data_IF_339046136653
#
_entry.id   IF_339046136653
#
_cell.length_a   1.000
_cell.length_b   1.000
_cell.length_c   1.000
_cell.angle_alpha   90.00
_cell.angle_beta   90.00
_cell.angle_gamma   90.00
#
_symmetry.space_group_name_H-M   'P 1'
#
loop_
_entity.id
_entity.type
_entity.pdbx_description
1 polymer ?
#
# COMPACT_ATOMS: atom_id res chain seq x y z
N UNK A 1 -25.63 22.08 12.01
CA UNK A 1 -26.07 21.07 10.72
C UNK A 1 -25.08 21.46 9.59
N UNK A 2 -24.89 22.62 9.21
CA UNK A 2 -24.01 23.29 8.05
C UNK A 2 -22.59 22.78 8.23
N UNK A 3 -22.50 22.72 9.41
CA UNK A 3 -20.70 22.79 9.88
C UNK A 3 -20.06 21.00 9.30
N UNK A 4 -21.58 19.98 9.87
CA UNK A 4 -21.52 18.59 9.83
C UNK A 4 -21.67 18.09 8.11
N UNK A 5 -22.44 18.79 7.11
CA UNK A 5 -22.29 18.38 5.83
C UNK A 5 -20.86 18.75 5.11
N UNK A 6 -20.15 19.90 5.08
CA UNK A 6 -19.19 19.96 4.97
C UNK A 6 -17.65 19.18 5.37
N UNK A 7 -17.74 18.99 6.50
CA UNK A 7 -17.18 17.07 7.32
C UNK A 7 -17.44 16.08 6.13
N UNK A 8 -18.06 16.03 6.31
CA UNK A 8 -19.01 14.88 5.38
C UNK A 8 -18.31 14.72 4.14
N UNK A 9 -18.64 16.02 3.42
CA UNK A 9 -18.30 16.22 1.94
C UNK A 9 -16.34 16.32 1.90
N UNK A 10 -15.62 16.66 2.97
CA UNK A 10 -14.29 16.45 2.82
C UNK A 10 -13.75 14.92 3.11
N UNK A 11 -14.58 14.37 3.91
CA UNK A 11 -14.06 12.94 4.17
C UNK A 11 -14.65 12.14 3.01
N UNK A 12 -15.30 12.18 2.07
CA UNK A 12 -15.80 11.65 0.83
C UNK A 12 -14.68 12.19 -0.59
N UNK A 13 -13.85 12.82 -0.28
CA UNK A 13 -13.02 13.18 -1.18
C UNK A 13 -11.55 12.87 -0.87
N UNK A 14 -11.16 12.05 0.06
CA UNK A 14 -10.28 10.96 0.53
C UNK A 14 -10.40 9.80 0.10
N UNK A 15 -11.53 9.38 -0.58
CA UNK A 15 -11.54 7.89 -1.02
C UNK A 15 -10.58 7.57 -1.28
N UNK A 16 -9.60 6.24 -1.67
CA UNK A 16 -9.07 5.92 -2.81
C UNK A 16 -9.65 5.68 -4.11
N UNK A 17 -8.91 5.87 -5.17
CA UNK A 17 -9.28 5.42 -6.14
C UNK A 17 -8.84 4.15 -6.51
N UNK A 18 -9.36 2.80 -6.33
CA UNK A 18 -8.98 1.83 -6.91
C UNK A 18 -9.11 1.44 -8.15
N UNK A 19 -7.35 1.18 -8.52
CA UNK A 19 -6.94 1.04 -9.79
C UNK A 19 -6.73 -0.36 -9.96
N UNK A 20 -7.89 -1.12 -10.31
CA UNK A 20 -7.64 -2.29 -11.51
C UNK A 20 -6.87 -1.81 -12.45
N UNK A 21 -5.98 -2.82 -12.66
CA UNK A 21 -4.85 -2.61 -13.87
C UNK A 21 -5.00 -3.15 -15.25
N UNK A 22 -5.00 -2.22 -16.25
CA UNK A 22 -5.51 -1.43 -17.67
C UNK A 22 -5.34 -3.21 -18.55
N UNK A 23 -6.88 -2.94 -18.21
CA UNK A 23 -7.26 -4.40 -19.17
C UNK A 23 -7.39 -4.16 -20.98
N UNK A 24 -6.57 -4.85 -21.91
CA UNK A 24 -6.61 -3.79 -22.85
C UNK A 24 -7.41 -5.69 -23.76
N UNK A 25 -8.25 -5.33 -24.48
CA UNK A 25 -9.17 -6.42 -25.40
C UNK A 25 -8.95 -5.56 -26.53
N UNK A 26 -8.11 -6.59 -26.89
CA UNK A 26 -7.87 -5.94 -28.73
C UNK A 26 -8.75 -7.55 -29.59
N UNK A 27 -8.99 -7.22 -31.15
CA UNK A 27 -10.14 -7.62 -31.80
C UNK A 27 -8.73 -8.64 -32.34
N UNK A 28 -8.72 -10.16 -32.62
CA UNK A 28 -7.97 -10.97 -32.95
C UNK A 28 -7.32 -11.29 -34.21
N UNK A 29 -8.61 -10.28 -35.10
CA UNK A 29 -8.51 -9.94 -36.38
C UNK A 29 -7.12 -8.87 -36.89
N UNK A 30 -6.71 -8.02 -35.85
CA UNK A 30 -5.78 -7.54 -36.11
C UNK A 30 -4.81 -7.53 -35.55
N UNK A 31 -3.49 -7.28 -36.10
CA UNK A 31 -2.19 -7.36 -35.88
C UNK A 31 -1.56 -6.85 -34.61
N UNK A 32 -1.39 -7.78 -33.90
CA UNK A 32 -1.11 -7.27 -32.35
C UNK A 32 0.58 -7.86 -32.31
N UNK A 33 1.34 -7.59 -32.10
CA UNK A 33 3.43 -7.43 -31.04
C UNK A 33 2.40 -7.64 -29.63
N UNK A 34 2.38 -9.18 -29.32
CA UNK A 34 1.95 -9.16 -27.65
C UNK A 34 3.55 -9.23 -27.06
N UNK A 35 4.69 -9.15 -27.47
CA UNK A 35 5.91 -9.57 -27.13
C UNK A 35 6.46 -8.19 -27.01
N UNK A 36 5.76 -7.15 -27.44
CA UNK A 36 6.16 -5.70 -27.29
C UNK A 36 5.50 -5.63 -25.67
N UNK A 37 4.39 -5.57 -26.13
CA UNK A 37 3.69 -4.93 -24.82
C UNK A 37 3.98 -5.96 -23.39
N UNK A 38 4.49 -6.65 -23.70
CA UNK A 38 4.91 -7.71 -22.36
C UNK A 38 6.56 -7.34 -21.92
N UNK A 39 7.25 -6.74 -23.18
CA UNK A 39 8.58 -6.14 -22.79
C UNK A 39 8.23 -4.45 -21.47
N UNK A 40 7.03 -4.14 -22.51
CA UNK A 40 6.93 -2.70 -21.85
C UNK A 40 6.62 -3.12 -20.68
N UNK A 41 5.44 -3.78 -20.41
CA UNK A 41 4.96 -4.53 -18.75
C UNK A 41 6.45 -4.60 -17.76
N UNK A 42 6.99 -5.34 -18.53
CA UNK A 42 8.56 -6.14 -17.84
C UNK A 42 8.80 -4.85 -17.08
N UNK A 43 9.21 -3.92 -18.05
CA UNK A 43 10.40 -2.67 -18.06
C UNK A 43 9.60 -1.91 -16.89
N UNK A 44 8.44 -1.37 -17.09
CA UNK A 44 7.50 -0.52 -16.11
C UNK A 44 7.53 -1.33 -14.64
N UNK A 45 7.01 -3.11 -14.67
CA UNK A 45 7.21 -2.96 -13.55
C UNK A 45 8.54 -3.04 -12.42
N UNK A 46 9.57 -3.66 -13.58
CA UNK A 46 11.05 -3.34 -12.79
C UNK A 46 11.23 -1.61 -12.16
N UNK A 47 11.03 -1.32 -13.11
CA UNK A 47 11.17 0.67 -12.44
C UNK A 47 10.19 0.68 -11.71
N UNK A 48 8.72 0.14 -11.37
CA UNK A 48 8.09 0.31 -9.77
C UNK A 48 8.84 -0.35 -8.60
N UNK A 49 9.81 -1.15 -8.84
CA UNK A 49 10.05 -2.33 -7.81
C UNK A 49 11.69 -1.46 -7.61
N UNK A 50 12.02 -0.28 -8.63
CA UNK A 50 13.13 0.08 -8.59
C UNK A 50 13.36 1.15 -7.70
N UNK A 51 12.00 1.99 -7.68
CA UNK A 51 11.08 3.06 -6.50
C UNK A 51 11.04 2.67 -5.51
N UNK A 52 10.66 1.29 -5.10
CA UNK A 52 10.19 0.50 -3.72
C UNK A 52 11.18 0.08 -3.15
N UNK A 53 12.76 -0.32 -3.90
CA UNK A 53 13.75 -0.71 -3.67
C UNK A 53 14.54 1.38 -2.72
N UNK A 54 14.46 1.84 -3.88
CA UNK A 54 14.86 3.50 -3.00
C UNK A 54 14.54 3.67 -1.81
N UNK A 55 13.11 3.87 -1.81
CA UNK A 55 12.23 4.45 -0.99
C UNK A 55 12.50 3.20 0.61
N UNK A 56 13.81 3.32 1.63
CA UNK A 56 14.20 2.80 2.52
C UNK A 56 12.83 2.18 3.36
N UNK A 57 13.00 1.33 3.78
CA UNK A 57 11.91 0.79 4.62
C UNK A 57 12.53 1.13 6.09
N UNK A 58 11.20 2.10 6.37
CA UNK A 58 11.37 2.29 7.95
C UNK A 58 10.76 1.56 8.83
N UNK A 59 12.40 0.55 9.43
CA UNK A 59 11.27 -0.31 10.49
C UNK A 59 11.38 0.53 11.88
N UNK A 60 10.34 0.48 12.46
CA UNK A 60 9.83 1.30 13.76
C UNK A 60 10.02 0.64 14.87
N UNK A 61 10.73 0.39 16.08
CA UNK A 61 11.07 -0.49 16.86
C UNK A 61 9.57 0.05 18.02
N UNK A 62 8.95 1.20 17.73
CA UNK A 62 7.73 1.89 18.57
C UNK A 62 6.77 2.74 17.59
N UNK A 63 5.85 2.32 17.95
CA UNK A 63 4.70 3.49 16.96
C UNK A 63 4.44 4.93 17.52
N UNK A 64 4.47 5.71 16.69
CA UNK A 64 3.85 7.27 16.90
C UNK A 64 2.38 7.41 18.07
N UNK A 65 2.56 8.35 18.55
CA UNK A 65 1.51 8.71 19.68
C UNK A 65 0.17 8.58 18.56
N UNK A 66 -0.80 7.77 19.18
CA UNK A 66 -1.95 7.57 18.57
C UNK A 66 -2.25 7.56 17.16
N UNK A 67 -1.67 6.22 17.20
CA UNK A 67 -2.11 4.92 16.28
C UNK A 67 -3.37 4.08 17.48
N UNK A 68 -4.08 3.74 16.66
CA UNK A 68 -4.98 2.86 16.43
C UNK A 68 -4.94 1.57 16.10
N UNK A 69 -5.07 0.58 16.76
CA UNK A 69 -5.34 -1.21 16.43
C UNK A 69 -6.47 -1.32 15.68
N UNK A 70 -6.16 -1.76 14.46
CA UNK A 70 -7.28 -2.42 13.46
C UNK A 70 -7.15 -3.48 13.36
N UNK A 71 -8.19 -4.51 12.95
CA UNK A 71 -7.80 -6.02 13.16
C UNK A 71 -8.63 -6.91 12.05
N UNK A 72 -9.10 -6.30 11.53
CA UNK A 72 -9.98 -6.36 9.57
C UNK A 72 -9.30 -5.88 8.50
N UNK A 73 -8.94 -6.94 7.56
CA UNK A 73 -9.07 -8.65 7.52
C UNK A 73 -7.56 -8.95 8.51
N UNK A 74 -6.59 -8.06 8.11
CA UNK A 74 -5.31 -8.59 9.24
C UNK A 74 -5.24 -7.18 10.32
N UNK A 75 -4.57 -7.83 10.98
CA UNK A 75 -3.84 -6.69 12.34
C UNK A 75 -2.69 -5.73 11.61
N UNK A 76 -3.53 -4.56 11.85
CA UNK A 76 -2.36 -3.43 11.52
C UNK A 76 -3.07 -1.68 12.39
N UNK A 77 -2.30 -0.79 11.97
CA UNK A 77 -1.91 0.00 13.36
C UNK A 77 -2.35 1.33 12.43
N UNK A 78 -3.21 2.16 12.22
CA UNK A 78 -3.71 3.77 11.38
C UNK A 78 -3.23 4.48 12.02
N UNK A 79 -1.90 5.56 11.82
CA UNK A 79 -1.12 6.91 12.81
C UNK A 79 -1.66 7.87 11.78
N UNK A 80 -2.80 7.99 11.69
CA UNK A 80 -3.10 9.04 10.73
C UNK A 80 -3.22 9.10 8.91
N UNK A 81 -2.19 9.49 8.48
CA UNK A 81 -2.18 8.60 7.16
C UNK A 81 -0.81 7.87 6.88
N UNK A 82 -0.52 7.09 7.95
CA UNK A 82 0.37 6.17 7.59
C UNK A 82 -0.43 4.83 8.37
N UNK A 83 0.10 3.69 8.07
CA UNK A 83 -0.51 2.83 8.43
C UNK A 83 0.94 1.60 8.47
N UNK A 84 0.61 1.20 9.51
CA UNK A 84 1.84 -0.03 10.13
C UNK A 84 1.65 -1.28 10.44
N UNK A 85 2.09 -2.22 10.26
CA UNK A 85 1.78 -3.94 10.31
C UNK A 85 2.84 -4.55 11.20
N UNK A 86 2.60 -4.89 12.26
CA UNK A 86 3.31 -5.63 13.09
C UNK A 86 4.46 -6.80 13.01
N UNK A 87 5.38 -6.86 12.75
CA UNK A 87 6.10 -7.92 13.18
C UNK A 87 6.60 -8.74 13.92
N UNK A 88 6.87 -9.77 14.60
CA UNK A 88 8.08 -10.58 15.24
C UNK A 88 8.84 -10.74 14.54
N UNK A 89 10.09 -10.44 15.65
CA UNK A 89 11.08 -10.64 15.24
C UNK A 89 11.95 -11.42 16.25
N UNK A 90 12.92 -12.23 16.00
CA UNK A 90 13.41 -13.54 17.17
C UNK A 90 14.62 -13.21 16.71
N UNK A 91 16.18 -12.98 17.46
CA UNK A 91 16.66 -12.87 16.97
C UNK A 91 17.19 -14.08 17.89
N UNK A 92 18.36 -15.13 17.48
CA UNK A 92 18.87 -16.03 18.15
C UNK A 92 19.54 -15.35 19.59
N UNK A 93 19.16 -15.81 20.85
CA UNK A 93 19.14 -15.69 21.72
C UNK A 93 18.82 -14.35 22.75
N UNK A 94 17.80 -13.66 21.68
CA UNK A 94 17.04 -12.28 22.37
C UNK A 94 15.95 -12.76 22.60
N UNK A 95 15.13 -11.88 23.64
CA UNK A 95 13.51 -11.60 23.80
C UNK A 95 13.33 -11.38 22.21
N UNK A 96 12.12 -11.97 22.15
CA UNK A 96 11.36 -11.56 20.71
C UNK A 96 10.92 -10.04 20.79
N UNK A 97 11.47 -8.99 19.86
CA UNK A 97 10.54 -7.73 19.74
C UNK A 97 9.95 -7.66 18.52
N UNK A 98 8.58 -7.01 18.84
CA UNK A 98 7.59 -6.61 17.65
C UNK A 98 8.51 -5.00 17.07
N UNK A 99 8.75 -5.51 16.00
CA UNK A 99 8.93 -4.66 14.71
C UNK A 99 7.53 -3.55 14.34
N UNK A 100 7.73 -2.29 13.43
CA UNK A 100 6.99 -2.08 12.67
C UNK A 100 7.38 -1.53 11.16
N UNK A 101 6.66 -2.06 10.24
CA UNK A 101 7.27 -1.49 9.04
C UNK A 101 5.52 -1.02 8.54
N UNK A 102 6.13 0.15 8.11
CA UNK A 102 5.27 1.01 7.32
C UNK A 102 4.59 0.09 5.84
N UNK A 103 3.08 0.41 5.67
CA UNK A 103 2.50 -0.35 5.06
C UNK A 103 1.67 0.36 4.05
N UNK A 104 1.27 0.64 2.39
CA UNK A 104 0.23 1.07 2.07
C UNK A 104 -1.10 0.88 2.96
N UNK A 105 -2.17 1.84 2.64
CA UNK A 105 -3.79 2.48 3.13
C UNK A 105 -4.38 0.64 2.50
N UNK A 106 -4.83 -0.21 3.79
CA UNK A 106 -5.73 -1.48 3.56
C UNK A 106 -6.51 -1.02 2.42
N UNK A 107 -7.10 -1.53 1.82
CA UNK A 107 -7.93 -1.53 0.72
C UNK A 107 -9.45 -2.37 1.43
#
# INVERSE_FOLDING_TARGET
MRTSLIVLLLLLLCLPLSWAGQVVVRKSSEPFDAFAVRDKVLQEHAWQESLRLQQQIQVLQALPIGCVLIQRPYRHYGCGAAFYRPYHYQETGKKSSEVFIQIDPPE
#
